data_IF_712066189884
#
_entry.id   IF_712066189884
#
_cell.length_a   1.000
_cell.length_b   1.000
_cell.length_c   1.000
_cell.angle_alpha   90.00
_cell.angle_beta   90.00
_cell.angle_gamma   90.00
#
_symmetry.space_group_name_H-M   'P 1'
#
loop_
_entity.id
_entity.type
_entity.pdbx_description
1 polymer ?
#
# COMPACT_ATOMS: atom_id res chain seq x y z
N UNK A 1 -25.92 -15.78 -5.55
CA UNK A 1 -27.51 -15.59 -6.17
C UNK A 1 -26.76 -16.90 -7.97
N UNK A 2 -25.83 -17.01 -8.29
CA UNK A 2 -25.28 -17.71 -9.65
C UNK A 2 -24.43 -18.90 -8.49
N UNK A 3 -24.83 -20.05 -9.46
CA UNK A 3 -24.38 -21.52 -9.17
C UNK A 3 -23.05 -21.95 -9.73
N UNK A 4 -21.83 -20.52 -10.05
CA UNK A 4 -21.26 -20.72 -10.52
C UNK A 4 -20.01 -20.83 -9.67
N UNK A 5 -18.94 -22.22 -10.21
CA UNK A 5 -18.05 -23.01 -10.01
C UNK A 5 -16.92 -21.94 -9.71
N UNK A 6 -16.38 -22.20 -7.86
CA UNK A 6 -15.13 -21.41 -7.15
C UNK A 6 -14.25 -20.83 -8.65
N UNK A 7 -13.89 -21.28 -9.30
CA UNK A 7 -12.77 -21.07 -10.37
C UNK A 7 -13.41 -20.37 -11.28
N UNK A 8 -14.77 -20.32 -11.34
CA UNK A 8 -15.39 -18.96 -12.45
C UNK A 8 -15.19 -17.78 -11.68
N UNK A 9 -16.00 -17.78 -10.35
CA UNK A 9 -15.82 -16.43 -9.47
C UNK A 9 -14.61 -15.98 -9.47
N UNK A 10 -13.45 -16.75 -9.47
CA UNK A 10 -12.09 -16.74 -9.15
C UNK A 10 -11.48 -15.68 -10.90
N UNK A 11 -11.67 -16.19 -11.94
CA UNK A 11 -11.74 -15.79 -13.15
C UNK A 11 -12.07 -14.38 -13.13
N UNK A 12 -13.49 -14.26 -12.89
CA UNK A 12 -14.76 -12.97 -12.94
C UNK A 12 -13.83 -11.69 -12.50
N UNK A 13 -13.73 -12.18 -11.02
CA UNK A 13 -12.87 -11.04 -9.94
C UNK A 13 -11.75 -10.96 -10.66
N UNK A 14 -10.37 -11.71 -10.73
CA UNK A 14 -9.49 -11.46 -11.96
C UNK A 14 -9.47 -10.86 -13.05
N UNK A 15 -10.43 -10.57 -14.00
CA UNK A 15 -10.82 -10.11 -15.00
C UNK A 15 -11.10 -8.75 -14.33
N UNK A 16 -11.81 -8.13 -14.27
CA UNK A 16 -12.78 -7.23 -13.59
C UNK A 16 -11.38 -6.15 -13.07
N UNK A 17 -10.63 -6.92 -12.05
CA UNK A 17 -9.34 -6.00 -11.40
C UNK A 17 -8.15 -5.93 -12.38
N UNK A 18 -8.29 -6.99 -13.25
CA UNK A 18 -7.44 -6.61 -14.80
C UNK A 18 -7.18 -5.04 -15.46
N UNK A 19 -8.72 -5.79 -15.95
CA UNK A 19 -9.39 -4.59 -16.96
C UNK A 19 -9.24 -3.00 -16.22
N UNK A 20 -10.25 -3.21 -15.15
CA UNK A 20 -10.26 -1.64 -14.19
C UNK A 20 -8.15 -0.73 -14.02
N UNK A 21 -7.59 -2.03 -13.78
CA UNK A 21 -5.77 -1.50 -13.62
C UNK A 21 -6.07 -1.15 -15.45
N UNK A 22 -5.81 -1.76 -16.54
CA UNK A 22 -5.50 -1.87 -17.60
C UNK A 22 -6.04 -0.64 -18.12
N UNK A 23 -7.21 0.06 -17.44
CA UNK A 23 -7.83 1.08 -18.30
C UNK A 23 -6.79 2.52 -17.60
N UNK A 24 -5.97 2.02 -17.07
CA UNK A 24 -5.15 3.38 -15.51
C UNK A 24 -5.90 4.30 -14.79
N UNK A 25 -6.96 3.08 -14.28
CA UNK A 25 -7.69 3.68 -13.28
C UNK A 25 -7.16 3.72 -11.72
N UNK A 26 -6.95 4.32 -10.76
CA UNK A 26 -6.23 4.11 -10.09
C UNK A 26 -6.36 2.69 -8.90
N UNK A 27 -5.07 1.97 -9.10
CA UNK A 27 -5.46 0.28 -8.41
C UNK A 27 -6.12 0.64 -7.04
N UNK A 28 -6.03 1.13 -6.27
CA UNK A 28 -6.78 1.30 -4.72
C UNK A 28 -8.03 1.16 -4.99
N UNK A 29 -8.65 2.44 -5.71
CA UNK A 29 -10.34 2.23 -6.30
C UNK A 29 -10.93 1.10 -6.67
N UNK A 30 -9.91 0.30 -7.96
CA UNK A 30 -10.15 -0.60 -8.61
C UNK A 30 -10.11 -2.27 -7.60
N UNK A 31 -8.91 -1.80 -6.82
CA UNK A 31 -9.47 -2.59 -5.56
C UNK A 31 -10.52 -3.01 -4.90
N UNK A 32 -11.11 -1.98 -4.08
CA UNK A 32 -11.81 -2.19 -3.20
C UNK A 32 -13.23 -2.05 -3.94
N UNK A 33 -13.40 -1.05 -5.12
CA UNK A 33 -15.02 -1.11 -6.02
C UNK A 33 -14.65 -2.02 -6.65
N UNK A 34 -13.72 -2.96 -7.11
CA UNK A 34 -14.46 -3.85 -7.82
C UNK A 34 -14.59 -5.05 -7.18
N UNK A 35 -14.15 -5.23 -6.32
CA UNK A 35 -14.72 -6.39 -5.06
C UNK A 35 -15.53 -6.28 -4.53
N UNK A 36 -16.46 -4.97 -4.09
CA UNK A 36 -17.30 -4.31 -3.38
C UNK A 36 -18.90 -4.86 -4.78
N UNK A 37 -18.43 -4.26 -5.39
CA UNK A 37 -19.28 -4.58 -6.98
C UNK A 37 -19.31 -6.36 -6.77
N UNK A 38 -18.48 -7.04 -7.12
CA UNK A 38 -18.08 -8.58 -7.35
C UNK A 38 -19.15 -8.85 -6.25
N UNK A 39 -18.52 -8.52 -5.00
CA UNK A 39 -19.22 -9.37 -3.70
C UNK A 39 -20.97 -9.02 -3.86
N UNK A 40 -21.18 -7.96 -3.97
CA UNK A 40 -22.68 -7.68 -4.44
C UNK A 40 -23.28 -8.37 -5.59
N UNK A 41 -22.72 -8.41 -6.09
CA UNK A 41 -24.08 -9.48 -7.72
C UNK A 41 -23.56 -10.32 -7.22
N UNK A 42 -22.54 -11.24 -7.02
CA UNK A 42 -22.43 -13.03 -7.26
C UNK A 42 -22.26 -13.74 -6.05
N UNK A 43 -22.15 -12.68 -5.06
CA UNK A 43 -22.08 -13.60 -3.48
C UNK A 43 -23.54 -13.01 -2.66
N UNK A 44 -23.99 -11.61 -2.24
CA UNK A 44 -24.94 -11.16 -1.77
C UNK A 44 -24.21 -9.92 -0.59
N UNK A 45 -24.79 -9.29 -0.25
CA UNK A 45 -24.77 -8.03 0.44
C UNK A 45 -23.93 -9.16 1.86
N UNK A 46 -24.21 -9.71 2.43
CA UNK A 46 -24.05 -10.45 3.90
C UNK A 46 -22.37 -10.43 3.82
N UNK A 47 -21.65 -10.30 2.54
CA UNK A 47 -20.14 -10.15 2.36
C UNK A 47 -19.73 -9.55 2.51
N UNK A 48 -20.02 -8.13 2.45
CA UNK A 48 -19.68 -6.65 2.87
C UNK A 48 -18.39 -6.66 3.79
N UNK A 49 -19.26 -6.95 5.04
CA UNK A 49 -18.17 -7.17 6.69
C UNK A 49 -17.06 -7.74 6.03
N UNK A 50 -16.75 -8.39 5.43
CA UNK A 50 -15.16 -8.58 4.40
C UNK A 50 -14.60 -7.66 4.22
N UNK A 51 -14.94 -6.85 3.65
CA UNK A 51 -13.84 -5.58 3.34
C UNK A 51 -14.23 -4.72 3.72
N UNK A 52 -14.71 -4.29 4.94
CA UNK A 52 -14.61 -4.08 5.94
C UNK A 52 -13.37 -4.12 6.71
N UNK A 53 -13.57 -5.53 7.47
CA UNK A 53 -12.17 -5.82 7.75
C UNK A 53 -10.66 -5.64 7.48
N UNK A 54 -10.78 -6.18 6.38
CA UNK A 54 -9.72 -6.29 5.16
C UNK A 54 -8.97 -4.96 4.87
N UNK A 55 -9.63 -3.64 4.71
CA UNK A 55 -9.09 -2.46 5.11
C UNK A 55 -9.02 -2.19 6.36
N UNK A 56 -9.89 -2.48 7.70
CA UNK A 56 -9.43 -2.00 9.19
C UNK A 56 -8.39 -2.87 9.32
N UNK A 57 -8.17 -3.62 8.53
CA UNK A 57 -6.85 -5.01 9.00
C UNK A 57 -5.09 -4.13 8.21
N UNK A 58 -5.45 -3.45 6.74
CA UNK A 58 -4.83 -2.65 5.87
C UNK A 58 -4.43 -1.35 7.00
N UNK A 59 -5.02 -0.45 7.37
CA UNK A 59 -4.98 0.95 8.32
C UNK A 59 -4.11 0.35 9.64
N UNK A 60 -4.93 -0.74 10.34
CA UNK A 60 -4.22 -0.87 11.53
C UNK A 60 -2.89 -2.14 11.96
N UNK A 61 -2.13 -1.75 10.67
CA UNK A 61 -0.71 -2.51 10.66
C UNK A 61 0.16 -1.70 11.26
N UNK A 62 1.36 -2.62 12.00
CA UNK A 62 2.12 -2.30 12.50
C UNK A 62 3.58 -1.64 11.73
N UNK A 63 3.36 -1.70 10.65
CA UNK A 63 4.24 -0.84 9.68
C UNK A 63 3.75 0.40 9.34
N UNK A 64 2.26 0.86 9.39
CA UNK A 64 2.38 2.10 9.94
C UNK A 64 2.40 2.89 10.97
N UNK A 65 3.38 2.24 11.71
CA UNK A 65 3.64 2.92 13.38
C UNK A 65 4.78 3.42 12.93
N UNK A 66 5.76 2.74 12.09
CA UNK A 66 7.00 2.97 11.57
C UNK A 66 7.02 4.45 10.91
N UNK A 67 6.12 5.34 10.05
CA UNK A 67 6.13 6.17 9.80
C UNK A 67 6.73 7.32 10.75
N UNK A 68 5.85 7.66 11.84
CA UNK A 68 5.57 8.88 12.49
C UNK A 68 7.15 7.83 13.63
N UNK A 69 7.70 7.32 13.59
CA UNK A 69 8.96 6.91 14.69
C UNK A 69 10.14 7.38 13.50
N UNK A 70 9.83 7.15 12.09
CA UNK A 70 10.63 7.22 11.05
C UNK A 70 11.04 8.65 11.08
N UNK A 71 9.80 9.43 10.86
CA UNK A 71 10.13 11.20 10.97
C UNK A 71 10.59 11.62 12.11
N UNK A 72 9.84 10.80 13.30
CA UNK A 72 10.77 11.20 14.80
C UNK A 72 12.14 11.60 14.92
N UNK A 73 12.55 9.93 14.87
CA UNK A 73 14.29 9.37 14.16
C UNK A 73 14.34 10.91 13.37
N UNK A 74 14.11 11.18 12.10
CA UNK A 74 15.11 12.45 11.48
C UNK A 74 15.26 13.61 12.26
N UNK A 75 13.84 13.79 13.06
CA UNK A 75 13.98 15.21 13.39
C UNK A 75 15.10 14.75 14.88
N UNK A 76 14.95 13.99 15.24
CA UNK A 76 15.75 13.96 16.54
C UNK A 76 17.49 13.79 16.26
N UNK A 77 17.40 12.92 14.85
CA UNK A 77 18.91 13.05 14.40
C UNK A 77 19.30 14.58 13.98
N UNK A 78 18.41 15.29 13.43
CA UNK A 78 18.88 16.35 12.86
C UNK A 78 18.88 17.35 14.22
N UNK A 79 18.11 17.74 15.37
CA UNK A 79 18.34 18.06 16.34
C UNK A 79 19.52 17.81 17.15
N UNK A 80 20.00 17.00 17.09
CA UNK A 80 21.38 16.23 17.53
C UNK A 80 22.66 16.70 17.14
N UNK A 81 22.51 17.33 16.03
CA UNK A 81 23.31 17.72 14.85
C UNK A 81 24.13 16.75 14.68
N UNK A 82 23.56 15.37 14.77
CA UNK A 82 24.62 14.37 14.14
C UNK A 82 24.38 14.32 12.96
N UNK A 83 23.33 14.70 12.08
CA UNK A 83 23.14 14.58 10.60
C UNK A 83 24.28 16.04 10.04
N UNK A 84 24.55 16.59 10.36
CA UNK A 84 26.05 17.43 9.98
C UNK A 84 26.89 16.94 10.34
N UNK A 85 27.33 16.09 11.61
CA UNK A 85 28.61 15.54 11.52
C UNK A 85 28.65 14.11 10.80
N UNK A 86 27.33 13.67 10.47
CA UNK A 86 27.11 12.63 9.08
C UNK A 86 27.63 13.24 7.48
N UNK A 87 27.13 14.40 7.52
CA UNK A 87 27.21 14.61 5.98
C UNK A 87 28.57 15.15 5.82
N UNK A 88 29.39 15.99 7.16
CA UNK A 88 31.07 16.17 7.05
C UNK A 88 31.61 14.94 6.91
N UNK A 89 31.38 13.76 7.80
CA UNK A 89 32.25 12.77 7.00
C UNK A 89 32.03 11.72 5.79
N UNK A 90 30.95 12.06 5.16
CA UNK A 90 30.53 11.57 3.72
C UNK A 90 31.25 12.71 3.10
N UNK A 91 31.40 13.64 3.19
CA UNK A 91 31.92 14.49 2.29
C UNK A 91 33.56 14.71 2.43
N UNK A 92 34.32 14.10 3.85
CA UNK A 92 35.52 13.54 3.63
C UNK A 92 36.28 12.31 3.10
N UNK A 93 35.02 11.90 3.06
CA UNK A 93 35.17 10.41 2.32
C UNK A 93 35.08 10.51 0.90
N UNK A 94 33.97 11.21 0.29
CA UNK A 94 34.13 11.68 -1.27
C UNK A 94 35.29 12.15 -1.95
N UNK A 95 36.03 13.05 -0.89
CA UNK A 95 36.73 14.09 -1.20
C UNK A 95 37.93 14.05 -2.30
N UNK A 96 38.26 12.11 -2.74
CA UNK A 96 38.81 11.94 -3.85
C UNK A 96 38.79 12.00 -4.93
N UNK A 97 37.11 11.87 -5.15
CA UNK A 97 36.68 11.66 -6.21
C UNK A 97 36.22 13.15 -7.05
N UNK A 98 36.70 13.37 -8.49
CA UNK A 98 37.30 14.44 -9.17
C UNK A 98 35.83 15.20 -9.16
N UNK A 99 34.82 15.93 -8.29
CA UNK A 99 33.13 16.17 -8.75
C UNK A 99 32.93 16.71 -7.08
N UNK A 100 33.45 16.29 -6.37
CA UNK A 100 32.92 16.01 -4.69
C UNK A 100 32.70 14.63 -4.45
#
# INVERSE_FOLDING_TARGET
MFDLGPGTLTLILLLIVFVGVAVGFPVAFVLIGGTVFFLLVFIGPHTLPIVYFKLWKGINTFVLVAIPLFIYMGVALERSGIADDLYGAIHKWFAGVPGG
#
